data_IF_122643018184
#
_entry.id   IF_122643018184
#
_cell.length_a   1.000
_cell.length_b   1.000
_cell.length_c   1.000
_cell.angle_alpha   90.00
_cell.angle_beta   90.00
_cell.angle_gamma   90.00
#
_symmetry.space_group_name_H-M   'P 1'
#
loop_
_entity.id
_entity.type
_entity.pdbx_description
1 polymer ?
#
# COMPACT_ATOMS: atom_id res chain seq x y z
N UNK A 1 6.47 -26.14 -55.70
CA UNK A 1 6.77 -24.31 -56.72
C UNK A 1 7.12 -23.36 -56.11
N UNK A 2 8.03 -22.57 -55.16
CA UNK A 2 8.47 -21.26 -54.80
C UNK A 2 10.39 -21.84 -54.08
N UNK A 3 10.51 -22.68 -53.99
CA UNK A 3 12.07 -22.90 -53.16
C UNK A 3 13.36 -22.41 -54.11
N UNK A 4 12.69 -22.38 -55.02
CA UNK A 4 14.11 -21.92 -56.29
C UNK A 4 14.65 -20.83 -56.38
N UNK A 5 14.60 -19.89 -56.09
CA UNK A 5 14.78 -18.89 -56.44
C UNK A 5 16.56 -17.55 -55.12
N UNK A 6 15.98 -18.21 -53.97
CA UNK A 6 17.19 -17.49 -53.08
C UNK A 6 18.49 -18.14 -52.96
N UNK A 7 18.71 -19.35 -53.30
CA UNK A 7 19.80 -20.18 -53.05
C UNK A 7 20.77 -19.67 -53.64
N UNK A 8 20.90 -19.16 -55.50
CA UNK A 8 21.62 -18.87 -56.18
C UNK A 8 22.32 -17.46 -55.69
N UNK A 9 22.29 -16.64 -54.71
CA UNK A 9 23.16 -15.56 -54.80
C UNK A 9 24.37 -15.60 -53.68
N UNK A 10 23.86 -16.80 -52.96
CA UNK A 10 24.87 -16.82 -52.03
C UNK A 10 26.28 -17.77 -52.94
N UNK A 11 26.15 -18.03 -54.09
CA UNK A 11 27.32 -18.72 -54.68
C UNK A 11 28.35 -18.45 -55.66
N UNK A 12 28.01 -16.79 -55.76
CA UNK A 12 29.53 -15.75 -56.65
C UNK A 12 29.90 -15.22 -55.75
N UNK A 13 30.41 -15.34 -54.28
CA UNK A 13 31.40 -14.26 -53.55
C UNK A 13 32.25 -14.66 -52.77
N UNK A 14 32.52 -16.64 -52.67
CA UNK A 14 33.16 -17.81 -52.07
C UNK A 14 34.32 -18.03 -53.18
N UNK A 15 34.23 -17.97 -54.29
CA UNK A 15 34.98 -18.34 -55.37
C UNK A 15 36.25 -17.43 -55.88
N UNK A 16 36.45 -16.61 -55.77
CA UNK A 16 37.32 -15.51 -55.77
C UNK A 16 38.71 -15.83 -55.17
N UNK A 17 39.20 -16.18 -54.65
CA UNK A 17 40.07 -16.43 -53.42
C UNK A 17 41.40 -17.84 -54.68
N UNK A 18 42.36 -17.14 -55.01
CA UNK A 18 43.44 -17.79 -55.34
C UNK A 18 43.24 -18.36 -57.28
N UNK A 19 44.64 -16.78 -57.96
CA UNK A 19 45.82 -17.99 -58.50
C UNK A 19 45.81 -16.38 -58.94
N UNK A 20 47.66 -16.14 -58.16
CA UNK A 20 48.70 -15.65 -59.62
C UNK A 20 50.01 -15.06 -58.92
N UNK A 21 50.42 -16.28 -58.69
CA UNK A 21 51.98 -15.74 -58.37
C UNK A 21 52.86 -15.33 -59.33
N UNK A 22 53.89 -14.51 -58.42
CA UNK A 22 55.58 -13.96 -58.65
C UNK A 22 55.28 -13.12 -60.08
N UNK A 23 55.64 -11.78 -59.95
CA UNK A 23 57.47 -11.61 -60.59
C UNK A 23 57.84 -10.58 -59.56
N UNK A 24 59.21 -10.84 -59.03
CA UNK A 24 60.14 -10.06 -58.31
C UNK A 24 60.76 -8.75 -59.07
N UNK A 25 60.80 -7.43 -58.34
CA UNK A 25 61.60 -6.45 -58.66
C UNK A 25 62.59 -6.39 -57.48
N UNK A 26 63.79 -5.78 -58.11
CA UNK A 26 64.97 -5.13 -56.80
C UNK A 26 64.83 -4.87 -55.26
N UNK A 27 65.23 -5.06 -54.24
CA UNK A 27 65.20 -4.46 -53.19
C UNK A 27 65.90 -3.31 -53.18
N UNK A 28 65.21 -1.91 -53.14
CA UNK A 28 65.76 -1.06 -52.43
C UNK A 28 66.04 -0.79 -50.81
N UNK A 29 67.52 -0.15 -50.85
CA UNK A 29 67.70 -0.04 -49.23
C UNK A 29 66.85 0.58 -48.33
N UNK A 30 66.27 0.11 -47.06
CA UNK A 30 65.22 0.68 -46.28
C UNK A 30 66.03 2.11 -45.44
N UNK A 31 65.02 3.27 -46.01
CA UNK A 31 64.78 4.52 -45.60
C UNK A 31 64.04 4.22 -44.04
N UNK A 32 65.48 4.42 -43.11
CA UNK A 32 64.67 4.56 -41.43
C UNK A 32 63.72 5.70 -41.29
N UNK A 33 62.68 4.98 -41.03
CA UNK A 33 61.30 5.40 -40.77
C UNK A 33 61.32 6.71 -39.63
N UNK A 34 61.00 7.43 -39.53
CA UNK A 34 60.58 8.24 -38.07
C UNK A 34 60.36 7.41 -36.74
N UNK A 35 60.78 7.21 -35.82
CA UNK A 35 60.34 6.75 -34.53
C UNK A 35 58.70 7.22 -34.73
N UNK A 36 57.63 6.29 -34.06
CA UNK A 36 56.00 6.73 -33.47
C UNK A 36 56.26 7.49 -32.76
N UNK A 37 55.54 8.81 -32.83
CA UNK A 37 55.45 9.63 -31.27
C UNK A 37 54.93 8.80 -30.32
N UNK A 38 55.24 8.73 -29.18
CA UNK A 38 54.84 7.82 -28.11
C UNK A 38 53.56 8.56 -27.50
N UNK A 39 52.57 7.05 -27.82
CA UNK A 39 51.04 7.41 -28.08
C UNK A 39 50.74 8.21 -26.18
N UNK A 40 50.02 9.08 -26.39
CA UNK A 40 49.59 9.78 -24.94
C UNK A 40 48.62 8.29 -24.22
N UNK A 41 49.30 8.10 -22.63
CA UNK A 41 48.24 7.01 -22.36
C UNK A 41 46.73 7.26 -22.34
N UNK A 42 45.89 6.81 -22.47
CA UNK A 42 44.58 6.81 -22.15
C UNK A 42 44.26 8.05 -20.97
N UNK A 43 43.52 8.76 -21.03
CA UNK A 43 43.45 9.63 -19.87
C UNK A 43 42.62 9.01 -18.65
N UNK A 44 43.02 9.22 -17.53
CA UNK A 44 42.07 8.07 -16.33
C UNK A 44 40.45 8.36 -16.74
N UNK A 45 39.45 7.41 -17.05
CA UNK A 45 38.46 7.93 -17.24
C UNK A 45 37.97 8.26 -15.64
N UNK A 46 37.74 9.50 -15.16
CA UNK A 46 36.69 10.12 -14.08
C UNK A 46 36.24 8.77 -13.68
N UNK A 47 36.19 8.54 -12.38
CA UNK A 47 35.54 7.34 -11.67
C UNK A 47 34.00 8.51 -11.30
N UNK A 48 33.08 8.48 -12.24
CA UNK A 48 31.78 9.58 -11.82
C UNK A 48 31.96 9.40 -10.34
N UNK A 49 31.26 10.23 -9.89
CA UNK A 49 30.99 10.88 -8.55
C UNK A 49 30.07 9.81 -7.84
N UNK A 50 30.17 9.03 -6.60
CA UNK A 50 29.64 8.47 -6.03
C UNK A 50 27.84 9.30 -6.14
N UNK A 51 26.99 8.24 -6.10
CA UNK A 51 25.53 8.80 -6.02
C UNK A 51 25.09 9.66 -4.82
N UNK A 52 24.31 10.41 -4.58
CA UNK A 52 24.34 11.00 -3.44
C UNK A 52 23.35 10.36 -2.20
N UNK A 53 23.75 10.72 -1.26
CA UNK A 53 23.58 10.41 0.33
C UNK A 53 22.05 10.19 0.29
N UNK A 54 21.60 9.27 0.53
CA UNK A 54 19.99 9.08 1.13
C UNK A 54 19.59 10.04 1.93
N UNK A 55 18.22 10.67 1.84
CA UNK A 55 17.49 11.46 2.75
C UNK A 55 18.11 13.20 2.03
N UNK A 56 19.10 13.47 1.13
CA UNK A 56 19.06 14.76 0.24
C UNK A 56 18.27 15.24 -0.71
N UNK A 57 18.19 16.35 -1.20
CA UNK A 57 17.34 16.84 -2.19
C UNK A 57 17.45 16.11 -3.61
N UNK A 58 18.91 15.66 -3.68
CA UNK A 58 18.68 15.26 -4.84
C UNK A 58 18.42 13.42 -5.00
N UNK A 59 18.39 13.02 -3.22
CA UNK A 59 18.06 11.63 -3.77
C UNK A 59 16.96 11.23 -1.96
N UNK A 60 15.78 11.97 -2.24
CA UNK A 60 14.84 11.90 -1.31
C UNK A 60 14.77 10.08 -0.62
N UNK A 61 14.32 10.29 0.40
CA UNK A 61 13.59 8.74 1.23
C UNK A 61 11.80 8.98 0.57
N UNK A 62 11.75 7.97 -0.17
CA UNK A 62 10.38 7.91 -0.77
C UNK A 62 9.58 7.17 0.67
N UNK A 63 8.12 8.11 1.06
CA UNK A 63 7.28 7.41 1.74
C UNK A 63 6.05 7.41 0.69
N UNK A 64 5.32 6.16 0.84
CA UNK A 64 5.00 5.46 0.08
C UNK A 64 3.32 4.79 1.08
N UNK A 65 1.70 5.50 0.46
CA UNK A 65 0.76 5.23 1.20
C UNK A 65 -0.13 4.30 0.50
N UNK A 66 -0.79 3.61 1.16
CA UNK A 66 -1.84 2.54 -0.02
C UNK A 66 -3.04 3.51 0.09
N UNK A 67 -3.99 3.82 -1.24
CA UNK A 67 -4.74 4.47 -1.49
C UNK A 67 -6.08 3.48 -0.57
N UNK A 68 -6.52 3.64 0.48
CA UNK A 68 -7.22 3.12 1.26
C UNK A 68 -8.47 4.11 1.99
N UNK A 69 -8.75 5.19 1.93
CA UNK A 69 -9.22 6.69 2.45
C UNK A 69 -9.47 7.43 0.90
N UNK A 70 -9.58 8.75 1.50
CA UNK A 70 -9.59 10.16 0.68
C UNK A 70 -8.34 10.21 -0.03
N UNK A 71 -8.27 9.81 -0.90
CA UNK A 71 -6.85 9.59 -1.66
C UNK A 71 -6.58 11.27 -2.46
N UNK A 72 -7.02 12.37 -2.51
CA UNK A 72 -7.37 13.32 -3.06
C UNK A 72 -6.95 14.25 -1.74
N UNK A 73 -7.38 13.96 -0.68
CA UNK A 73 -6.38 14.40 0.81
C UNK A 73 -5.24 14.07 0.76
N UNK A 74 -5.16 12.46 1.02
CA UNK A 74 -3.82 11.92 1.21
C UNK A 74 -2.60 12.82 0.04
N UNK A 75 -3.27 12.90 -0.88
CA UNK A 75 -1.87 13.54 -1.74
C UNK A 75 -1.51 15.16 -1.65
N UNK A 76 -2.81 16.05 -0.97
CA UNK A 76 -2.53 16.97 -0.81
C UNK A 76 -2.00 17.06 0.92
N UNK A 77 -1.67 16.15 1.66
CA UNK A 77 -1.01 16.19 2.75
C UNK A 77 0.05 16.03 2.82
N UNK A 78 0.38 14.85 1.39
CA UNK A 78 2.04 14.86 1.20
C UNK A 78 2.99 15.78 2.00
N UNK A 79 3.01 16.57 1.08
CA UNK A 79 3.85 17.91 1.22
C UNK A 79 3.82 18.33 2.08
N UNK A 80 2.77 18.49 3.40
CA UNK A 80 3.04 18.65 5.09
C UNK A 80 3.56 17.79 5.50
N UNK A 81 3.50 16.22 5.07
CA UNK A 81 4.22 15.59 5.78
C UNK A 81 5.88 15.60 5.66
N UNK A 82 5.92 15.46 4.03
CA UNK A 82 7.62 15.52 3.81
C UNK A 82 8.24 16.77 4.43
N UNK A 83 7.67 18.35 4.58
CA UNK A 83 7.93 19.33 5.53
C UNK A 83 8.05 18.84 6.86
N UNK A 84 7.11 18.33 7.26
CA UNK A 84 7.43 18.30 8.76
C UNK A 84 8.48 17.10 9.44
N UNK A 85 8.45 15.83 8.04
CA UNK A 85 9.80 15.06 8.56
C UNK A 85 11.17 16.05 7.97
N UNK A 86 11.20 16.81 7.68
CA UNK A 86 12.14 17.66 6.89
C UNK A 86 12.94 18.23 8.29
N UNK A 87 11.67 19.34 9.08
CA UNK A 87 11.86 20.14 9.80
C UNK A 87 12.16 18.99 11.20
N UNK A 88 12.12 18.05 11.14
CA UNK A 88 12.20 17.27 12.27
C UNK A 88 13.79 16.39 12.34
N UNK A 89 14.25 16.17 11.14
CA UNK A 89 15.45 15.48 10.66
C UNK A 89 16.18 16.22 9.49
N UNK A 90 15.96 17.00 9.00
CA UNK A 90 16.85 17.95 8.06
C UNK A 90 17.21 16.76 7.03
N UNK A 91 16.61 15.72 6.62
CA UNK A 91 16.38 14.83 5.41
C UNK A 91 15.02 15.35 4.97
N UNK A 92 15.35 15.28 3.26
CA UNK A 92 14.26 15.27 2.22
C UNK A 92 13.62 14.01 2.11
N UNK A 93 12.38 14.14 1.68
CA UNK A 93 11.41 12.75 1.69
C UNK A 93 10.42 13.13 0.32
N UNK A 94 9.85 12.27 -0.56
CA UNK A 94 9.10 12.02 -1.54
C UNK A 94 7.99 11.15 -1.04
N UNK A 95 7.10 12.00 -0.77
CA UNK A 95 5.08 11.14 -0.35
C UNK A 95 4.47 10.89 -1.91
N UNK A 96 4.08 9.51 -1.99
CA UNK A 96 3.55 8.82 -3.07
C UNK A 96 2.20 8.07 -2.41
N UNK A 97 1.18 8.01 -3.43
CA UNK A 97 -0.16 7.36 -2.97
C UNK A 97 -0.20 6.53 -4.43
N UNK A 98 0.73 5.21 -4.80
CA UNK A 98 0.35 4.28 -5.63
C UNK A 98 -1.52 3.97 -5.77
N UNK A 99 -1.32 3.61 -7.15
CA UNK A 99 -3.01 3.39 -7.64
C UNK A 99 -3.65 2.40 -6.96
N UNK A 100 -2.96 1.58 -6.18
CA UNK A 100 -3.53 -0.03 -5.78
C UNK A 100 -2.14 -0.18 -4.42
N UNK A 101 -3.08 -1.15 -3.83
CA UNK A 101 -2.20 -1.75 -2.79
C UNK A 101 -1.22 -2.73 -3.08
N UNK A 102 -1.04 -3.25 -4.41
CA UNK A 102 -0.38 -4.27 -5.02
C UNK A 102 0.79 -3.47 -5.45
N UNK A 103 0.32 -1.91 -6.26
CA UNK A 103 1.42 -1.32 -6.60
C UNK A 103 2.47 -0.78 -5.39
N UNK A 104 1.72 -0.63 -4.67
CA UNK A 104 2.62 -0.23 -3.22
C UNK A 104 3.81 -1.19 -2.90
N UNK A 105 3.14 -2.30 -2.81
CA UNK A 105 3.96 -3.23 -2.82
C UNK A 105 5.51 -3.54 -3.63
N UNK A 106 5.22 -3.41 -4.68
CA UNK A 106 5.79 -3.49 -5.80
C UNK A 106 7.08 -2.09 -5.88
N UNK A 107 6.34 -1.51 -5.51
CA UNK A 107 7.75 -0.60 -5.67
C UNK A 107 8.49 0.23 -4.48
N UNK A 108 7.77 -0.74 -3.02
CA UNK A 108 9.61 -1.14 -2.26
C UNK A 108 9.82 -2.07 -2.61
N UNK A 109 9.50 -3.14 -3.14
CA UNK A 109 10.23 -4.21 -3.43
C UNK A 109 11.47 -3.71 -4.92
N UNK A 110 10.97 -2.98 -5.42
CA UNK A 110 11.81 -2.04 -6.48
C UNK A 110 12.89 -1.21 -6.33
N UNK A 111 12.38 -0.74 -5.17
CA UNK A 111 13.34 0.63 -4.19
C UNK A 111 13.84 -0.32 -2.66
N UNK A 112 14.83 -1.08 -2.90
CA UNK A 112 14.79 -1.96 -1.53
C UNK A 112 15.94 -0.99 -0.72
N UNK A 113 16.58 0.04 -0.65
CA UNK A 113 17.39 1.19 -0.20
C UNK A 113 17.10 2.04 0.37
N UNK A 114 15.74 2.83 -0.08
CA UNK A 114 15.35 4.57 0.06
C UNK A 114 14.06 4.69 0.49
N UNK A 115 12.89 3.71 0.42
CA UNK A 115 11.69 3.28 0.79
C UNK A 115 10.99 2.56 2.17
N UNK A 116 10.13 3.91 2.58
CA UNK A 116 9.25 3.65 3.47
C UNK A 116 7.77 3.31 2.98
N UNK A 117 6.99 2.05 3.78
CA UNK A 117 5.77 2.16 3.61
C UNK A 117 4.77 2.19 4.05
N UNK A 118 3.85 2.51 4.57
CA UNK A 118 2.98 2.88 5.42
C UNK A 118 1.51 1.77 4.71
N UNK A 119 1.45 0.33 5.22
CA UNK A 119 1.07 -0.62 4.81
C UNK A 119 0.21 -1.39 5.62
N UNK A 120 -0.91 -2.01 5.25
CA UNK A 120 -1.89 -2.88 5.85
C UNK A 120 -0.98 -4.04 5.85
N UNK A 121 -1.60 -4.99 7.18
CA UNK A 121 -1.06 -6.34 7.84
C UNK A 121 -0.60 -7.24 6.68
N UNK A 122 -2.03 -7.56 5.63
CA UNK A 122 -1.63 -8.53 4.69
C UNK A 122 -0.56 -7.53 3.24
N UNK A 123 -0.31 -6.09 3.28
CA UNK A 123 0.33 -6.09 2.60
C UNK A 123 1.77 -5.81 2.79
N UNK A 124 2.16 -5.72 4.05
CA UNK A 124 3.20 -5.95 5.14
C UNK A 124 3.59 -7.59 4.80
N UNK A 125 2.64 -8.81 5.25
CA UNK A 125 3.30 -9.87 4.91
C UNK A 125 3.56 -10.38 3.89
N UNK A 126 2.54 -10.09 2.67
CA UNK A 126 3.11 -9.91 1.48
C UNK A 126 5.15 -9.24 0.37
N UNK A 127 5.10 -8.10 1.26
CA UNK A 127 6.09 -7.51 1.15
C UNK A 127 7.11 -8.71 2.06
N UNK A 128 6.83 -8.85 2.91
CA UNK A 128 8.21 -9.54 3.58
C UNK A 128 8.49 -11.16 3.06
N UNK A 129 7.47 -11.39 2.80
CA UNK A 129 8.09 -12.62 1.90
C UNK A 129 8.34 -12.36 0.60
N UNK A 130 8.22 -11.30 0.16
CA UNK A 130 8.41 -10.93 -1.48
C UNK A 130 10.10 -10.43 -1.64
N UNK A 131 10.41 -9.50 -0.54
CA UNK A 131 11.56 -8.55 -0.59
C UNK A 131 12.22 -8.49 0.92
N UNK A 132 11.72 -8.85 1.81
CA UNK A 132 12.17 -8.61 3.07
C UNK A 132 11.77 -7.45 3.80
N UNK A 133 10.66 -6.55 3.28
CA UNK A 133 10.21 -5.55 3.76
C UNK A 133 10.19 -5.81 5.46
N UNK A 134 10.40 -4.73 6.28
CA UNK A 134 10.66 -5.17 7.61
C UNK A 134 9.85 -3.74 8.73
N UNK A 135 8.69 -4.64 9.84
CA UNK A 135 7.89 -3.86 10.26
C UNK A 135 8.42 -2.87 11.20
N UNK A 136 8.34 -1.37 11.63
CA UNK A 136 8.42 -0.64 12.85
C UNK A 136 7.72 -0.32 13.83
N UNK A 137 6.54 0.66 13.12
CA UNK A 137 5.81 0.89 14.05
C UNK A 137 4.38 0.62 12.93
N UNK A 138 3.74 -0.21 14.47
CA UNK A 138 2.36 0.39 14.22
C UNK A 138 1.41 1.32 14.50
N UNK A 139 0.20 1.91 13.98
CA UNK A 139 -1.04 2.82 14.25
C UNK A 139 -1.44 2.38 15.53
N UNK A 140 -1.69 3.75 16.16
CA UNK A 140 -2.80 3.42 17.52
C UNK A 140 -4.07 4.71 17.62
N UNK A 141 -4.98 3.81 17.39
CA UNK A 141 -6.30 4.20 17.02
C UNK A 141 -6.88 4.51 18.58
N UNK A 142 -7.30 5.98 19.00
CA UNK A 142 -8.01 5.92 20.23
C UNK A 142 -7.58 4.98 21.59
N UNK A 143 -6.39 4.29 21.58
CA UNK A 143 -6.00 3.59 22.71
C UNK A 143 -6.24 2.58 21.66
N UNK A 144 -6.22 2.01 20.99
CA UNK A 144 -6.40 0.65 19.94
C UNK A 144 -5.34 0.22 19.48
N UNK A 145 -4.34 -0.30 19.47
CA UNK A 145 -2.72 -0.53 19.02
C UNK A 145 -3.21 -2.22 17.79
N UNK A 146 -5.29 -2.63 17.42
CA UNK A 146 -5.38 -3.53 16.72
C UNK A 146 -6.89 -2.74 16.44
N UNK A 147 -7.33 -3.48 15.26
CA UNK A 147 -8.75 -3.05 14.77
C UNK A 147 -9.42 -4.34 14.20
N UNK A 148 -10.65 -3.84 13.51
CA UNK A 148 -11.23 -4.97 12.93
C UNK A 148 -11.90 -5.07 11.83
N UNK A 149 -12.35 -5.67 11.45
CA UNK A 149 -13.58 -6.09 9.97
C UNK A 149 -15.04 -5.47 10.14
N UNK A 150 -15.55 -4.72 9.76
CA UNK A 150 -16.78 -4.58 9.77
C UNK A 150 -17.85 -5.48 8.23
N UNK A 151 -18.35 -6.22 8.63
CA UNK A 151 -19.59 -6.09 7.93
C UNK A 151 -20.63 -5.32 7.95
N UNK A 152 -20.70 -4.66 6.85
CA UNK A 152 -21.95 -3.31 6.46
C UNK A 152 -22.75 -3.86 5.68
N UNK A 153 -24.19 -3.99 6.59
CA UNK A 153 -25.54 -3.98 5.55
C UNK A 153 -26.45 -2.89 5.24
N UNK A 154 -27.69 -3.05 4.62
CA UNK A 154 -28.39 -2.34 4.59
C UNK A 154 -29.32 -1.98 6.39
N UNK A 155 -29.58 -1.26 6.49
CA UNK A 155 -30.18 -1.34 8.20
C UNK A 155 -31.43 -2.01 7.81
N UNK A 156 -32.19 -1.90 6.93
CA UNK A 156 -33.69 -2.65 6.46
C UNK A 156 -33.36 -3.90 6.14
N UNK A 157 -32.47 -4.36 5.90
CA UNK A 157 -32.31 -5.43 4.94
C UNK A 157 -33.17 -6.81 6.16
N UNK A 158 -33.11 -8.23 5.60
CA UNK A 158 -33.30 -9.04 6.35
C UNK A 158 -32.20 -10.03 7.20
N UNK A 159 -30.60 -9.48 6.81
CA UNK A 159 -29.61 -10.02 7.22
C UNK A 159 -29.16 -10.01 8.37
N UNK A 160 -29.60 -11.28 9.88
CA UNK A 160 -29.02 -10.72 10.84
C UNK A 160 -27.59 -11.80 11.67
N UNK A 161 -26.91 -12.96 10.72
CA UNK A 161 -26.51 -13.31 10.88
C UNK A 161 -25.35 -13.14 9.77
N UNK A 162 -24.16 -13.63 9.92
CA UNK A 162 -23.03 -13.66 8.87
C UNK A 162 -23.84 -14.97 7.62
N UNK A 163 -24.17 -15.56 8.38
CA UNK A 163 -24.63 -17.18 7.65
C UNK A 163 -25.58 -16.62 6.72
N UNK A 164 -26.40 -15.60 7.06
CA UNK A 164 -27.32 -15.17 6.25
C UNK A 164 -26.82 -14.45 4.82
N UNK A 165 -25.96 -14.29 4.91
CA UNK A 165 -24.65 -13.34 3.55
C UNK A 165 -24.76 -14.57 2.15
N UNK A 166 -25.33 -15.45 2.64
CA UNK A 166 -25.27 -16.93 1.54
C UNK A 166 -26.05 -16.22 -0.13
N UNK A 167 -24.96 -16.20 -1.11
CA UNK A 167 -25.46 -15.88 -1.94
C UNK A 167 -25.54 -14.16 -2.22
N UNK A 168 -25.50 -13.30 -1.31
CA UNK A 168 -25.16 -11.64 -1.50
C UNK A 168 -24.29 -11.08 -2.14
N UNK A 169 -24.69 -10.21 -2.59
CA UNK A 169 -23.73 -9.73 -3.50
C UNK A 169 -22.83 -8.46 -2.19
N UNK A 170 -21.18 -8.38 -2.45
CA UNK A 170 -20.59 -8.33 -1.95
C UNK A 170 -19.87 -6.90 -2.45
N UNK A 171 -19.16 -5.60 -1.86
CA UNK A 171 -18.48 -5.05 -2.18
C UNK A 171 -16.98 -4.45 -1.13
N UNK A 172 -16.18 -4.49 -1.80
CA UNK A 172 -14.95 -4.56 -1.08
C UNK A 172 -13.79 -3.31 -1.60
N UNK A 173 -13.04 -3.02 -0.63
CA UNK A 173 -12.00 -2.32 -1.28
C UNK A 173 -11.44 -2.83 -2.33
N UNK A 174 -9.89 -3.53 -2.14
CA UNK A 174 -9.02 -3.67 -2.64
C UNK A 174 -8.68 -5.85 -2.39
N UNK A 175 -8.08 -6.08 -2.92
CA UNK A 175 -7.50 -7.81 -2.73
C UNK A 175 -6.64 -7.55 -2.34
N UNK A 176 -5.39 -6.46 -1.88
CA UNK A 176 -4.98 -6.35 -1.27
C UNK A 176 -5.26 -5.95 0.35
N UNK A 177 -6.73 -6.05 0.34
CA UNK A 177 -7.22 -5.32 1.87
C UNK A 177 -7.73 -6.17 2.83
N UNK A 178 -6.73 -6.48 4.18
CA UNK A 178 -6.58 -6.73 5.15
C UNK A 178 -8.20 -7.03 5.62
N UNK A 179 -8.85 -6.28 6.03
CA UNK A 179 -9.97 -6.18 6.67
C UNK A 179 -10.89 -6.15 5.75
N UNK A 180 -10.76 -5.50 4.77
CA UNK A 180 -11.89 -5.31 3.19
C UNK A 180 -12.16 -6.60 2.83
N UNK A 181 -10.95 -7.56 2.18
CA UNK A 181 -10.75 -8.65 1.45
C UNK A 181 -10.60 -10.31 2.50
N UNK A 182 -9.25 -10.21 3.04
CA UNK A 182 -8.79 -11.52 3.20
C UNK A 182 -9.56 -12.06 4.83
N UNK A 183 -10.27 -11.02 5.72
CA UNK A 183 -10.46 -11.50 6.34
C UNK A 183 -12.12 -12.16 6.12
N UNK A 184 -12.76 -11.39 5.40
CA UNK A 184 -14.16 -11.64 4.89
C UNK A 184 -14.14 -12.95 3.97
N UNK A 185 -13.40 -13.17 3.45
CA UNK A 185 -12.93 -14.34 2.24
C UNK A 185 -12.66 -15.59 3.56
N UNK A 186 -11.94 -15.44 4.81
CA UNK A 186 -11.64 -16.69 5.42
C UNK A 186 -12.89 -16.88 6.43
N UNK A 187 -13.47 -15.81 6.69
CA UNK A 187 -15.33 -15.73 7.18
C UNK A 187 -15.75 -16.56 6.42
N UNK A 188 -15.53 -16.40 5.34
CA UNK A 188 -17.05 -17.09 4.07
C UNK A 188 -16.46 -18.65 4.33
N UNK A 189 -15.84 -18.73 3.82
CA UNK A 189 -14.80 -20.13 3.99
C UNK A 189 -15.28 -20.92 5.17
N UNK A 190 -14.91 -20.47 6.25
CA UNK A 190 -15.11 -21.39 7.43
C UNK A 190 -16.62 -21.36 7.62
N UNK A 191 -17.45 -20.28 7.27
CA UNK A 191 -18.80 -20.55 7.92
C UNK A 191 -19.41 -21.48 6.17
N UNK A 192 -18.61 -21.54 5.32
CA UNK A 192 -19.08 -22.15 4.23
C UNK A 192 -20.00 -21.69 3.35
N UNK A 193 -20.29 -20.00 3.67
CA UNK A 193 -20.46 -19.05 2.80
C UNK A 193 -20.47 -19.18 1.32
N UNK A 194 -20.94 -19.08 0.51
CA UNK A 194 -20.65 -18.76 -0.97
C UNK A 194 -21.61 -17.67 -1.58
N UNK A 195 -20.45 -16.82 -1.27
CA UNK A 195 -20.76 -15.34 -1.53
C UNK A 195 -21.28 -15.07 -3.18
N UNK A 196 -21.95 -14.40 -3.39
CA UNK A 196 -22.58 -13.95 -4.93
C UNK A 196 -21.56 -12.89 -5.72
N UNK A 197 -21.95 -11.89 -6.22
CA UNK A 197 -21.27 -11.29 -7.02
C UNK A 197 -20.68 -10.11 -6.41
N UNK A 198 -19.21 -9.97 -6.90
CA UNK A 198 -18.43 -9.54 -6.08
C UNK A 198 -17.87 -8.18 -6.85
N UNK A 199 -18.10 -7.10 -5.89
CA UNK A 199 -17.41 -5.71 -6.46
C UNK A 199 -16.27 -5.25 -5.77
N UNK A 200 -14.99 -4.92 -6.54
CA UNK A 200 -14.08 -4.40 -6.05
C UNK A 200 -14.23 -2.86 -6.26
N UNK A 201 -14.54 -2.04 -5.33
CA UNK A 201 -15.09 -0.70 -5.15
C UNK A 201 -13.94 0.42 -4.78
N UNK A 202 -12.54 0.04 -4.61
CA UNK A 202 -11.93 0.61 -4.72
C UNK A 202 -10.90 1.53 -3.66
N UNK A 203 -11.86 1.35 -2.73
CA UNK A 203 -11.97 1.91 -0.97
C UNK A 203 -12.79 1.47 0.01
N UNK A 204 -12.68 1.65 1.08
CA UNK A 204 -13.19 1.42 2.41
C UNK A 204 -14.59 2.54 2.08
N UNK A 205 -14.43 3.49 1.74
CA UNK A 205 -15.63 4.75 1.94
C UNK A 205 -16.43 4.46 0.69
N UNK A 206 -15.95 3.73 -0.85
CA UNK A 206 -16.83 3.17 -1.41
C UNK A 206 -17.23 2.19 -1.64
N UNK A 207 -16.55 0.89 -0.94
CA UNK A 207 -17.01 -0.56 -0.06
C UNK A 207 -18.72 0.27 0.49
N UNK A 208 -18.64 1.14 1.58
CA UNK A 208 -19.72 1.71 2.50
C UNK A 208 -21.00 2.35 1.19
N UNK A 209 -20.38 2.78 0.26
CA UNK A 209 -21.36 3.44 -0.45
C UNK A 209 -21.91 2.86 -1.28
N UNK A 210 -21.55 1.49 -1.44
CA UNK A 210 -21.99 0.85 -2.31
C UNK A 210 -23.63 0.24 -1.88
N UNK A 211 -22.70 -0.03 -0.25
CA UNK A 211 -24.03 -0.71 0.79
C UNK A 211 -25.13 0.30 0.43
N UNK A 212 -24.45 1.65 0.90
CA UNK A 212 -25.82 2.58 1.36
C UNK A 212 -26.52 2.90 0.22
N UNK A 213 -25.78 3.00 -1.47
CA UNK A 213 -27.11 3.14 -2.85
C UNK A 213 -27.80 1.84 -2.57
N UNK A 214 -27.53 0.96 -2.14
CA UNK A 214 -28.00 -0.74 -2.75
C UNK A 214 -27.58 -1.18 -3.76
N UNK A 215 -26.24 -0.61 -4.20
CA UNK A 215 -25.65 -1.47 -5.15
C UNK A 215 -24.87 -2.77 -4.58
N UNK A 216 -24.79 -3.04 -3.15
CA UNK A 216 -24.55 -4.50 -3.28
C UNK A 216 -25.15 -4.54 -1.60
N UNK A 217 -25.35 -5.93 -1.56
CA UNK A 217 -26.38 -6.43 -0.42
C UNK A 217 -25.44 -6.45 1.11
N UNK A 218 -23.92 -6.39 0.96
CA UNK A 218 -23.21 -6.39 1.79
C UNK A 218 -21.32 -5.69 1.64
N UNK A 219 -21.27 -4.86 2.14
CA UNK A 219 -19.92 -4.14 2.24
C UNK A 219 -18.78 -4.64 3.46
N UNK A 220 -17.65 -4.81 3.19
CA UNK A 220 -16.87 -4.74 4.00
C UNK A 220 -15.38 -3.75 3.92
N UNK A 221 -15.38 -3.63 5.45
CA UNK A 221 -14.30 -2.13 5.97
C UNK A 221 -13.93 -2.50 7.39
N UNK A 222 -12.95 -1.49 7.55
CA UNK A 222 -12.06 -1.36 8.39
C UNK A 222 -13.42 -1.36 9.52
N UNK A 223 -13.39 -1.42 11.19
CA UNK A 223 -14.15 -0.74 12.03
C UNK A 223 -13.29 -0.31 13.25
N UNK A 224 -13.00 1.06 13.59
CA UNK A 224 -12.82 1.90 15.00
C UNK A 224 -13.38 2.07 15.80
N UNK A 225 -13.43 1.51 17.07
CA UNK A 225 -14.75 1.63 18.02
C UNK A 225 -15.03 2.99 18.29
N UNK A 226 -16.38 2.84 17.95
CA UNK A 226 -16.65 4.62 18.62
C UNK A 226 -15.86 4.81 19.70
N UNK A 227 -16.19 6.81 19.97
CA UNK A 227 -15.66 6.90 20.95
C UNK A 227 -17.33 7.45 21.93
N UNK A 228 -17.74 6.45 23.26
CA UNK A 228 -18.56 6.58 24.41
C UNK A 228 -18.90 8.28 24.89
N UNK A 229 -20.01 8.51 25.23
CA UNK A 229 -19.95 9.43 25.62
C UNK A 229 -19.66 9.33 27.66
N UNK A 230 -19.52 7.94 27.60
CA UNK A 230 -18.85 7.55 29.03
C UNK A 230 -17.78 6.00 28.90
N UNK A 231 -17.11 6.05 29.71
CA UNK A 231 -16.33 5.14 29.80
C UNK A 231 -15.33 4.98 28.35
N UNK A 232 -15.13 3.49 28.03
CA UNK A 232 -14.96 3.17 26.24
C UNK A 232 -15.51 1.71 26.16
N UNK A 233 -15.35 1.90 24.70
CA UNK A 233 -16.28 0.59 23.93
C UNK A 233 -15.41 -0.78 24.63
N UNK A 234 -15.66 -1.97 24.46
CA UNK A 234 -15.42 -2.89 24.96
C UNK A 234 -15.86 -4.17 24.36
N UNK A 235 -14.39 -4.87 23.87
CA UNK A 235 -15.66 -6.24 22.26
C UNK A 235 -16.40 -7.14 22.82
N UNK A 236 -17.12 -6.58 24.10
CA UNK A 236 -18.69 -7.57 24.62
C UNK A 236 -19.45 -6.73 24.51
N UNK A 237 -19.37 -5.22 23.81
CA UNK A 237 -20.49 -4.67 23.66
C UNK A 237 -20.44 -4.60 22.36
N UNK A 238 -22.40 -4.20 21.61
CA UNK A 238 -22.83 -4.45 20.16
C UNK A 238 -21.35 -3.51 19.39
N UNK A 239 -21.66 -3.57 18.26
CA UNK A 239 -20.23 -2.76 17.34
C UNK A 239 -21.15 -1.93 16.91
N UNK A 240 -22.01 -1.49 16.53
CA UNK A 240 -23.15 -0.93 16.42
C UNK A 240 -23.45 0.23 16.97
N UNK A 241 -24.09 1.63 16.53
CA UNK A 241 -24.68 2.58 17.67
C UNK A 241 -25.85 2.07 18.05
N UNK A 242 -26.29 2.36 19.19
CA UNK A 242 -27.46 1.66 19.81
C UNK A 242 -29.03 2.38 19.12
N UNK A 243 -29.28 1.22 19.00
CA UNK A 243 -30.96 2.19 18.19
C UNK A 243 -31.48 3.70 18.26
N UNK A 244 -31.27 3.87 19.62
CA UNK A 244 -32.17 4.60 20.40
C UNK A 244 -31.13 6.09 19.93
N UNK A 245 -30.31 6.11 19.28
CA UNK A 245 -29.22 7.08 19.07
C UNK A 245 -29.61 7.30 17.48
N UNK A 246 -29.72 6.37 16.72
CA UNK A 246 -29.65 6.44 15.34
C UNK A 246 -30.53 7.48 14.71
N UNK A 247 -31.57 8.13 15.30
CA UNK A 247 -31.42 9.36 14.25
C UNK A 247 -31.52 10.51 14.44
N UNK A 248 -30.55 10.48 15.89
CA UNK A 248 -29.94 11.67 16.20
C UNK A 248 -28.29 11.53 15.54
N UNK A 249 -28.01 10.74 14.99
CA UNK A 249 -26.70 10.66 14.02
C UNK A 249 -26.93 11.79 13.17
N UNK A 250 -25.85 12.48 12.74
CA UNK A 250 -25.44 14.17 12.19
C UNK A 250 -24.38 14.20 12.05
N UNK A 251 -23.68 15.02 11.07
CA UNK A 251 -22.53 15.67 10.82
C UNK A 251 -22.45 16.77 11.69
N UNK A 252 -21.44 17.44 12.71
CA UNK A 252 -21.41 18.48 13.57
C UNK A 252 -20.77 19.62 12.74
N UNK A 253 -20.38 20.80 13.20
CA UNK A 253 -19.79 21.76 12.73
C UNK A 253 -18.18 21.38 12.27
N UNK A 254 -17.65 20.83 13.08
CA UNK A 254 -16.16 20.29 12.98
C UNK A 254 -15.87 19.01 11.50
N UNK A 255 -17.34 18.84 10.80
CA UNK A 255 -17.35 18.06 10.03
C UNK A 255 -16.97 16.90 10.61
N UNK A 256 -17.34 16.45 12.10
CA UNK A 256 -17.59 15.05 12.58
C UNK A 256 -19.01 14.29 13.06
N UNK A 257 -19.30 13.21 12.29
CA UNK A 257 -20.31 12.07 12.18
C UNK A 257 -20.21 12.06 13.77
N UNK A 258 -21.46 12.51 14.76
CA UNK A 258 -21.96 11.44 15.68
C UNK A 258 -23.25 11.36 15.69
N UNK A 259 -23.84 10.45 16.85
CA UNK A 259 -25.10 9.78 16.98
C UNK A 259 -25.48 10.36 18.57
N UNK A 260 -26.22 11.25 18.63
CA UNK A 260 -25.84 11.96 20.01
C UNK A 260 -24.81 11.75 20.80
N UNK A 261 -23.99 11.69 21.67
CA UNK A 261 -22.92 11.88 22.36
C UNK A 261 -21.95 11.11 21.82
N UNK A 262 -22.45 9.93 20.79
CA UNK A 262 -21.47 9.11 19.88
C UNK A 262 -20.77 9.27 18.90
N UNK A 263 -19.08 9.04 19.03
CA UNK A 263 -18.13 9.70 18.20
C UNK A 263 -18.55 8.28 16.70
N UNK A 264 -18.71 8.36 15.86
CA UNK A 264 -18.69 7.36 14.63
C UNK A 264 -17.13 7.61 14.18
N UNK A 265 -16.70 6.29 14.43
CA UNK A 265 -14.89 6.72 14.10
C UNK A 265 -15.09 4.78 12.82
N UNK A 266 -15.95 4.20 12.84
CA UNK A 266 -15.67 3.27 12.07
C UNK A 266 -15.93 3.61 10.23
N UNK A 267 -15.82 3.35 8.76
CA UNK A 267 -15.44 3.49 7.97
C UNK A 267 -16.78 3.91 7.29
N UNK A 268 -17.87 4.35 8.06
CA UNK A 268 -19.03 5.49 7.56
C UNK A 268 -18.53 6.73 8.05
N UNK A 269 -18.16 6.69 8.54
CA UNK A 269 -17.63 8.21 8.82
C UNK A 269 -17.10 8.88 7.83
N UNK A 270 -16.42 7.88 7.14
CA UNK A 270 -15.43 8.48 5.71
C UNK A 270 -16.36 9.14 4.32
N UNK A 271 -17.52 8.57 5.01
CA UNK A 271 -18.42 9.05 3.57
C UNK A 271 -19.73 10.12 4.24
N UNK A 272 -19.28 10.21 5.17
CA UNK A 272 -20.24 11.82 5.99
C UNK A 272 -20.79 12.82 5.51
N UNK A 273 -20.03 13.36 4.48
CA UNK A 273 -19.81 14.68 3.89
C UNK A 273 -21.09 14.14 2.76
N UNK A 274 -20.87 13.03 2.13
CA UNK A 274 -22.10 13.17 0.97
C UNK A 274 -22.96 12.42 1.22
N UNK A 275 -23.18 11.39 2.21
CA UNK A 275 -23.79 11.08 2.96
C UNK A 275 -24.21 10.79 4.38
N UNK A 276 -24.95 12.29 4.73
CA UNK A 276 -24.60 12.43 6.28
C UNK A 276 -25.98 11.55 6.92
N UNK A 277 -26.65 10.76 6.25
CA UNK A 277 -27.72 9.87 7.50
C UNK A 277 -27.33 8.48 6.56
N UNK A 278 -25.95 8.11 6.64
CA UNK A 278 -25.14 6.92 6.02
C UNK A 278 -25.42 5.76 7.71
N UNK A 279 -25.08 6.20 8.73
CA UNK A 279 -25.59 5.20 9.88
C UNK A 279 -27.25 4.97 10.37
N UNK A 280 -27.67 5.37 9.72
CA UNK A 280 -29.31 5.74 9.53
C UNK A 280 -29.76 4.92 8.79
N UNK A 281 -28.74 4.39 7.37
CA UNK A 281 -29.10 3.55 6.04
C UNK A 281 -28.46 2.39 6.32
N UNK A 282 -27.02 2.36 6.79
CA UNK A 282 -26.17 1.22 6.80
C UNK A 282 -26.16 0.72 7.90
N UNK A 283 -25.61 -0.37 8.72
CA UNK A 283 -25.95 -0.83 10.01
C UNK A 283 -24.58 -1.86 9.69
N UNK A 284 -23.49 -2.28 10.93
CA UNK A 284 -22.78 -2.98 10.94
C UNK A 284 -23.68 -4.43 11.63
N UNK A 285 -23.43 -5.51 10.90
CA UNK A 285 -23.71 -7.44 10.89
C UNK A 285 -22.94 -7.36 12.66
N UNK A 286 -21.75 -7.69 11.99
CA UNK A 286 -20.70 -8.50 13.21
C UNK A 286 -19.53 -7.50 12.50
N UNK A 287 -18.25 -8.33 13.43
CA UNK A 287 -17.02 -8.19 13.17
C UNK A 287 -16.34 -9.22 13.09
N UNK A 288 -15.11 -8.88 12.60
CA UNK A 288 -13.98 -10.00 12.66
C UNK A 288 -12.93 -10.41 14.07
N UNK A 289 -12.47 -11.22 14.20
CA UNK A 289 -11.23 -10.84 15.05
C UNK A 289 -10.46 -9.92 15.00
N UNK A 290 -9.02 -9.98 16.14
CA UNK A 290 -8.52 -8.38 15.99
C UNK A 290 -7.35 -8.73 15.07
N UNK A 291 -7.24 -7.47 14.25
CA UNK A 291 -6.16 -7.45 13.47
C UNK A 291 -5.19 -6.74 13.87
N UNK A 292 -3.76 -6.72 13.59
CA UNK A 292 -2.63 -6.10 13.84
C UNK A 292 -2.77 -4.34 13.15
N UNK A 293 -3.12 -3.59 13.39
CA UNK A 293 -3.24 -2.41 12.90
C UNK A 293 -1.34 -2.10 11.76
N UNK A 294 -2.31 -0.87 10.66
CA UNK A 294 -1.37 -0.61 10.23
C UNK A 294 -0.09 -0.27 10.45
N UNK A 295 0.84 -0.64 9.60
CA UNK A 295 2.46 -0.65 9.47
C UNK A 295 3.06 0.75 9.12
N UNK A 296 4.16 1.12 9.47
CA UNK A 296 5.21 1.74 9.13
C UNK A 296 6.12 0.73 8.99
N UNK A 297 6.35 0.89 7.67
CA UNK A 297 7.56 -0.38 7.66
C UNK A 297 9.15 -0.01 6.67
N UNK A 298 10.04 -0.65 7.04
CA UNK A 298 11.47 -0.07 5.99
C UNK A 298 11.27 -1.05 4.88
N UNK A 299 12.14 -0.52 3.95
CA UNK A 299 12.63 -1.75 2.66
C UNK A 299 13.20 -2.30 3.05
N UNK A 300 13.95 -3.82 2.92
CA UNK A 300 15.01 -4.39 3.02
C UNK A 300 16.22 -3.74 3.74
N UNK A 301 17.31 -3.03 2.73
CA UNK A 301 17.91 -2.56 2.78
C UNK A 301 18.38 -0.92 2.71
N UNK A 302 17.13 -0.62 3.67
CA UNK A 302 17.21 0.61 4.06
C UNK A 302 18.02 0.53 5.59
N UNK A 303 19.11 1.94 5.46
CA UNK A 303 20.44 1.92 6.51
C UNK A 303 19.40 2.03 7.64
N UNK A 304 19.98 1.41 8.51
CA UNK A 304 19.86 1.05 10.07
C UNK A 304 19.69 2.82 10.72
N UNK A 305 21.37 3.07 10.40
CA UNK A 305 21.13 4.55 11.25
C UNK A 305 20.41 5.37 10.87
N UNK A 306 19.56 5.71 9.74
CA UNK A 306 18.39 6.44 9.51
C UNK A 306 17.25 5.83 9.77
N UNK A 307 17.04 4.58 9.79
CA UNK A 307 15.83 4.30 11.06
C UNK A 307 16.18 4.67 12.07
N UNK A 308 17.06 4.80 12.90
CA UNK A 308 17.23 5.42 14.12
C UNK A 308 17.35 6.89 14.71
N UNK A 309 17.08 7.63 13.35
CA UNK A 309 16.78 9.05 13.32
C UNK A 309 15.46 9.23 12.82
N UNK A 310 14.29 8.35 12.05
CA UNK A 310 13.25 8.57 11.71
C UNK A 310 12.43 8.28 11.97
N UNK A 311 12.83 7.21 12.46
CA UNK A 311 11.22 6.14 13.39
C UNK A 311 10.99 6.99 14.80
N UNK A 312 12.41 7.50 15.64
CA UNK A 312 11.69 8.75 17.13
C UNK A 312 10.94 10.04 16.08
N UNK A 313 11.06 10.31 15.60
CA UNK A 313 10.76 11.71 14.50
C UNK A 313 9.55 11.14 13.79
N UNK A 314 9.03 10.35 13.34
CA UNK A 314 7.54 9.93 13.12
C UNK A 314 7.06 9.56 14.45
N UNK A 315 7.62 9.14 15.56
CA UNK A 315 6.42 8.79 16.77
C UNK A 315 6.36 10.84 17.16
N UNK A 316 7.39 11.49 16.80
CA UNK A 316 7.02 13.24 17.70
C UNK A 316 6.59 13.54 16.85
N UNK A 317 6.53 13.27 15.17
CA UNK A 317 5.48 14.05 14.28
C UNK A 317 4.24 13.52 14.95
N UNK A 318 3.46 12.16 15.57
CA UNK A 318 2.47 11.67 15.36
C UNK A 318 2.01 12.48 16.68
N UNK A 319 2.57 12.78 17.44
CA UNK A 319 2.41 13.27 19.15
C UNK A 319 2.25 14.79 18.64
N UNK A 320 1.85 15.92 17.73
CA UNK A 320 2.23 16.98 17.73
C UNK A 320 1.21 17.40 17.10
N UNK A 321 0.23 18.42 17.28
CA UNK A 321 -1.06 19.18 16.57
C UNK A 321 -0.33 19.15 15.24
N UNK A 322 0.74 19.54 14.66
CA UNK A 322 1.05 19.68 12.88
C UNK A 322 0.14 18.40 12.04
N UNK A 323 0.41 16.97 12.87
CA UNK A 323 -0.45 15.88 12.36
C UNK A 323 -2.00 15.37 12.17
N UNK A 324 -2.77 16.66 12.95
CA UNK A 324 -4.22 16.62 12.91
C UNK A 324 -4.15 17.11 11.24
N UNK A 325 -3.32 17.29 10.69
CA UNK A 325 -3.35 18.03 9.26
C UNK A 325 -3.26 16.87 8.31
N UNK A 326 -2.90 15.56 8.94
CA UNK A 326 -2.25 14.33 8.06
C UNK A 326 -2.43 13.11 8.44
N UNK A 327 -0.90 12.45 9.30
CA UNK A 327 -1.73 11.36 9.28
C UNK A 327 -2.98 11.12 10.82
N UNK A 328 -2.48 11.72 11.29
CA UNK A 328 -4.05 11.84 12.79
C UNK A 328 -5.36 12.82 12.12
N UNK A 329 -5.81 12.81 10.95
CA UNK A 329 -6.72 13.50 10.06
C UNK A 329 -7.60 12.42 10.02
N UNK A 330 -8.72 12.49 10.43
CA UNK A 330 -9.85 10.79 9.68
C UNK A 330 -10.61 10.75 8.86
N UNK A 331 -9.83 11.88 7.71
CA UNK A 331 -9.98 11.84 6.32
C UNK A 331 -8.54 10.97 5.34
N UNK A 332 -7.46 10.96 6.45
CA UNK A 332 -6.66 10.08 6.25
C UNK A 332 -6.47 8.57 6.99
N UNK A 333 -5.86 8.23 8.06
CA UNK A 333 -5.47 7.47 8.69
C UNK A 333 -5.90 7.51 10.03
N UNK A 334 -6.39 8.29 10.44
CA UNK A 334 -6.83 8.47 11.98
C UNK A 334 -5.87 7.92 13.41
N UNK A 335 -4.34 8.33 12.56
CA UNK A 335 -3.70 7.96 14.33
C UNK A 335 -3.56 8.97 15.24
N UNK A 336 -3.26 8.48 16.61
CA UNK A 336 -3.54 9.12 17.42
C UNK A 336 -2.19 8.32 18.17
N UNK A 337 -1.75 7.86 17.62
CA UNK A 337 -0.32 7.25 18.43
C UNK A 337 0.31 6.19 17.60
N UNK A 338 1.66 5.86 17.98
CA UNK A 338 2.52 4.98 17.80
C UNK A 338 2.83 3.37 18.54
N UNK A 339 3.25 2.51 17.93
CA UNK A 339 3.17 1.55 18.72
C UNK A 339 4.34 0.38 18.24
N UNK A 340 5.11 0.31 19.15
CA UNK A 340 6.59 -1.02 18.27
C UNK A 340 5.52 -2.24 17.71
N UNK A 341 5.72 -2.54 16.44
CA UNK A 341 5.25 -4.14 16.01
C UNK A 341 6.38 -4.93 15.62
N UNK A 342 6.54 -5.84 15.48
CA UNK A 342 7.31 -7.06 14.92
C UNK A 342 6.87 -7.84 13.95
N UNK A 343 7.84 -9.08 13.04
CA UNK A 343 7.08 -9.51 11.94
C UNK A 343 6.61 -10.98 13.05
N UNK A 344 6.45 -11.38 13.85
CA UNK A 344 6.00 -12.60 14.14
C UNK A 344 4.52 -11.95 14.71
N UNK A 345 4.02 -10.51 14.70
CA UNK A 345 2.84 -10.22 14.93
C UNK A 345 1.97 -10.59 13.34
N UNK A 346 1.96 -10.80 12.11
CA UNK A 346 1.90 -11.05 11.61
C UNK A 346 1.49 -12.38 10.81
N UNK A 347 1.98 -13.35 11.90
CA UNK A 347 1.83 -15.67 11.57
C UNK A 347 0.61 -15.51 11.46
N UNK A 348 -0.73 -14.55 12.21
CA UNK A 348 -1.36 -15.36 12.46
C UNK A 348 -2.11 -14.55 10.24
N UNK A 349 -1.92 -13.80 10.20
CA UNK A 349 -2.11 -13.32 8.61
C UNK A 349 -1.62 -13.95 7.60
N UNK A 350 -0.40 -14.38 8.07
CA UNK A 350 0.63 -15.25 6.76
C UNK A 350 -0.57 -16.60 6.67
N UNK A 351 -0.58 -17.61 8.01
CA UNK A 351 -1.66 -18.74 7.88
C UNK A 351 -3.32 -18.68 7.45
N UNK A 352 -3.80 -17.02 7.38
CA UNK A 352 -5.01 -16.71 6.94
C UNK A 352 -4.44 -16.71 5.49
N UNK A 353 -3.86 -16.22 4.46
CA UNK A 353 -3.18 -16.05 3.52
C UNK A 353 -2.60 -17.39 3.01
N UNK A 354 -2.24 -18.13 3.24
CA UNK A 354 -1.92 -19.97 2.97
C UNK A 354 -3.32 -20.39 3.27
N UNK A 355 -4.06 -20.31 3.86
CA UNK A 355 -5.67 -21.06 3.83
C UNK A 355 -6.21 -20.71 2.64
N UNK A 356 -6.12 -19.80 2.22
CA UNK A 356 -7.02 -18.83 1.00
C UNK A 356 -6.15 -19.20 0.07
N UNK A 357 -5.47 -19.68 -0.16
CA UNK A 357 -4.44 -19.59 -1.20
C UNK A 357 -3.85 -18.35 -1.79
N UNK A 358 -3.72 -17.40 -0.92
CA UNK A 358 -3.59 -16.30 -1.17
C UNK A 358 -1.90 -15.79 -1.65
N UNK A 359 -1.29 -15.09 -2.37
CA UNK A 359 0.18 -14.79 -2.72
C UNK A 359 0.20 -14.00 -3.55
N UNK A 360 1.35 -13.18 -4.01
CA UNK A 360 1.46 -12.29 -4.93
C UNK A 360 1.00 -12.27 -6.19
N UNK A 361 1.34 -13.71 -6.41
CA UNK A 361 1.51 -14.51 -7.96
C UNK A 361 0.03 -14.17 -8.48
N UNK A 362 -1.11 -14.79 -7.59
CA UNK A 362 -2.24 -14.88 -8.27
C UNK A 362 -3.64 -13.59 -7.26
N UNK A 363 -2.46 -12.19 -6.63
CA UNK A 363 -3.49 -12.05 -5.80
C UNK A 363 -4.72 -11.00 -6.65
N UNK A 364 -6.15 -11.43 -7.03
CA UNK A 364 -6.74 -11.20 -7.51
C UNK A 364 -7.10 -11.56 -8.57
N UNK A 365 -6.75 -12.92 -8.56
CA UNK A 365 -7.45 -14.11 -9.73
C UNK A 365 -8.16 -14.60 -8.73
#
# INVERSE_FOLDING_TARGET
MRKNRMLLILSILVMAAMVLGACATPTEAPTEAPAPEPTKAPEPTEVPPPPPALGTEEHPIKVLFVPSVDIDFMIAGGELIEQALNEATGMYFEVSIPTSYAATIEAMCASPDDTIGFIPAMGYALANQLCGVEPALASVRYGWNVYWTEFLVARDSDFETLEDLEGASWAYPDVGSTSGYLYPLAIFDDLGITIGEQVEAGGHPQAVKAVYNGEADVGTAYFSAPLLPEGNWTVDMAPDIPDEFIEECAVNEDDKLYCGDYRVLDARAAIRTEAPDVVQKVRILDLSAEIPNDTMSYSPGFPIELRDIITPAIIAYVASDACAETLCNESFYDWTGTAPIFDENFDGIRILMEAQGISLDNIGE
#
